data_IF_201841787101
#
_entry.id   IF_201841787101
#
_cell.length_a   1.000
_cell.length_b   1.000
_cell.length_c   1.000
_cell.angle_alpha   90.00
_cell.angle_beta   90.00
_cell.angle_gamma   90.00
#
_symmetry.space_group_name_H-M   'P 1'
#
loop_
_entity.id
_entity.type
_entity.pdbx_description
1 polymer ?
#
# COMPACT_ATOMS: atom_id res chain seq x y z
N UNK A 1 4.49 4.35 -23.26
CA UNK A 1 4.96 3.59 -22.27
C UNK A 1 5.60 4.30 -21.89
N UNK A 2 5.31 4.01 -20.46
CA UNK A 2 6.46 4.93 -19.12
C UNK A 2 7.78 4.96 -19.69
N UNK A 3 8.54 6.71 -19.53
CA UNK A 3 9.50 6.56 -19.13
C UNK A 3 10.61 6.28 -17.99
N UNK A 4 10.11 5.35 -17.08
CA UNK A 4 10.58 4.82 -16.28
C UNK A 4 10.81 3.51 -15.83
N UNK A 5 10.09 2.33 -17.09
CA UNK A 5 10.76 0.90 -17.25
C UNK A 5 12.11 0.47 -17.09
N UNK A 6 12.44 1.55 -17.53
CA UNK A 6 13.88 1.04 -17.71
C UNK A 6 14.88 1.21 -16.36
N UNK A 7 14.56 1.88 -16.10
CA UNK A 7 14.70 2.37 -14.39
C UNK A 7 15.06 1.10 -13.62
N UNK A 8 13.79 0.15 -13.81
CA UNK A 8 13.57 -0.47 -12.95
C UNK A 8 14.76 -1.86 -12.95
N UNK A 9 14.79 -2.84 -12.15
CA UNK A 9 15.50 -3.78 -12.55
C UNK A 9 14.84 -4.75 -13.03
N UNK A 10 15.40 -6.14 -13.88
CA UNK A 10 14.80 -6.55 -14.71
C UNK A 10 13.53 -7.79 -14.24
N UNK A 11 13.68 -7.86 -13.07
CA UNK A 11 12.70 -8.80 -11.88
C UNK A 11 11.42 -8.12 -11.95
N UNK A 12 11.64 -6.73 -11.70
CA UNK A 12 10.60 -5.74 -11.29
C UNK A 12 9.80 -5.04 -12.53
N UNK A 13 10.57 -5.42 -13.90
CA UNK A 13 10.35 -4.65 -15.16
C UNK A 13 9.36 -6.15 -15.45
N UNK A 14 9.27 -7.35 -15.07
CA UNK A 14 8.60 -8.30 -15.98
C UNK A 14 7.68 -8.53 -14.76
N UNK A 15 7.75 -8.33 -13.55
CA UNK A 15 6.29 -7.99 -12.65
C UNK A 15 5.69 -6.57 -13.33
N UNK A 16 6.21 -5.66 -13.91
CA UNK A 16 5.27 -4.30 -14.38
C UNK A 16 4.87 -4.68 -15.89
N UNK A 17 5.48 -5.51 -16.69
CA UNK A 17 5.15 -6.35 -17.57
C UNK A 17 4.00 -7.09 -17.81
N UNK A 18 4.05 -7.93 -16.81
CA UNK A 18 2.87 -8.87 -16.40
C UNK A 18 1.84 -8.18 -15.68
N UNK A 19 1.80 -6.99 -15.15
CA UNK A 19 0.56 -6.54 -14.44
C UNK A 19 -0.19 -5.75 -15.14
N UNK A 20 0.76 -4.91 -16.50
CA UNK A 20 -0.02 -4.57 -17.21
C UNK A 20 -0.80 -5.56 -18.34
N UNK A 21 -0.74 -6.49 -18.37
CA UNK A 21 -1.49 -7.46 -19.11
C UNK A 21 -2.72 -7.74 -18.27
N UNK A 22 -2.99 -7.30 -17.41
CA UNK A 22 -4.32 -7.89 -16.47
C UNK A 22 -4.98 -6.56 -16.55
N UNK A 23 -5.91 -6.46 -17.65
CA UNK A 23 -6.89 -5.41 -18.15
C UNK A 23 -7.68 -4.93 -16.87
N UNK A 24 -8.35 -5.83 -16.02
CA UNK A 24 -8.96 -5.54 -14.73
C UNK A 24 -9.11 -6.54 -13.75
N UNK A 25 -8.79 -6.50 -12.38
CA UNK A 25 -8.79 -7.68 -11.75
C UNK A 25 -10.57 -7.00 -10.94
N UNK A 26 -11.13 -8.33 -10.58
CA UNK A 26 -12.58 -8.02 -10.31
C UNK A 26 -12.36 -8.23 -9.01
N UNK A 27 -13.17 -6.39 -8.61
CA UNK A 27 -13.11 -6.37 -7.02
C UNK A 27 -14.44 -6.24 -6.53
N UNK A 28 -15.32 -7.53 -5.62
CA UNK A 28 -16.33 -7.15 -5.12
C UNK A 28 -16.46 -6.23 -4.35
N UNK A 29 -17.19 -4.80 -4.58
CA UNK A 29 -17.74 -3.88 -3.73
C UNK A 29 -18.49 -4.51 -2.86
N UNK A 30 -18.35 -4.41 -1.32
CA UNK A 30 -18.47 -4.49 -0.54
C UNK A 30 -19.15 -3.17 0.28
N UNK A 31 -20.09 -3.32 0.68
CA UNK A 31 -21.22 -1.92 1.19
C UNK A 31 -20.21 -1.31 2.27
N UNK A 32 -18.87 -2.02 2.86
CA UNK A 32 -17.83 -1.28 3.68
C UNK A 32 -17.43 -0.61 3.35
N UNK A 33 -16.60 -1.55 2.30
CA UNK A 33 -15.57 -0.63 1.82
C UNK A 33 -16.39 0.52 0.66
N UNK A 34 -17.59 0.76 0.20
CA UNK A 34 -18.02 1.79 -0.13
C UNK A 34 -18.22 2.65 0.33
N UNK A 35 -19.31 2.29 1.05
CA UNK A 35 -18.74 3.49 2.61
C UNK A 35 -17.61 4.25 3.12
N UNK A 36 -15.98 3.53 3.41
CA UNK A 36 -15.12 3.77 3.65
C UNK A 36 -14.11 5.15 2.79
N UNK A 37 -14.62 4.18 1.03
CA UNK A 37 -14.54 5.50 0.10
C UNK A 37 -15.25 6.43 0.27
N UNK A 38 -16.48 6.82 0.47
CA UNK A 38 -17.10 7.94 0.68
C UNK A 38 -16.43 8.75 1.63
N UNK A 39 -16.34 7.89 2.92
CA UNK A 39 -15.91 8.84 4.09
C UNK A 39 -14.40 9.12 3.76
N UNK A 40 -13.79 8.25 2.94
CA UNK A 40 -12.36 9.19 3.01
C UNK A 40 -12.16 9.95 2.77
N UNK A 41 -13.34 10.59 0.29
CA UNK A 41 -13.18 12.07 0.53
C UNK A 41 -13.37 12.44 0.88
N UNK A 42 -14.48 12.52 1.81
CA UNK A 42 -14.82 13.84 2.78
C UNK A 42 -13.71 14.20 3.47
N UNK A 43 -12.62 12.84 4.22
CA UNK A 43 -11.51 13.33 5.37
C UNK A 43 -10.84 14.08 4.65
N UNK A 44 -10.62 13.65 3.33
CA UNK A 44 -9.37 14.41 2.49
C UNK A 44 -10.32 16.04 2.23
N UNK A 45 -11.03 15.89 2.10
CA UNK A 45 -11.41 17.38 1.49
C UNK A 45 -11.57 18.45 2.53
N UNK A 46 -11.87 18.04 3.78
CA UNK A 46 -11.81 18.53 5.27
C UNK A 46 -10.42 18.86 5.91
N UNK A 47 -9.30 17.77 5.68
CA UNK A 47 -7.84 17.60 5.94
C UNK A 47 -7.99 16.63 7.42
N UNK A 48 -8.70 16.03 7.27
CA UNK A 48 -8.62 15.36 8.61
C UNK A 48 -7.59 14.12 9.01
N UNK A 49 -6.33 14.39 9.19
CA UNK A 49 -5.33 13.55 9.01
C UNK A 49 -5.31 11.96 9.72
N UNK A 50 -5.79 12.12 10.94
CA UNK A 50 -6.13 10.95 11.25
C UNK A 50 -7.56 10.11 10.91
N UNK A 51 -7.99 10.94 10.53
CA UNK A 51 -9.39 10.05 9.86
C UNK A 51 -9.36 9.45 8.44
N UNK A 52 -7.97 10.04 7.18
CA UNK A 52 -7.65 10.07 6.25
C UNK A 52 -6.94 8.85 6.69
N UNK A 53 -5.76 8.93 7.42
CA UNK A 53 -4.91 6.85 7.93
C UNK A 53 -6.00 6.04 8.08
N UNK A 54 -6.79 6.58 9.44
CA UNK A 54 -7.45 5.19 9.57
C UNK A 54 -8.71 4.44 8.24
N UNK A 55 -8.85 5.41 7.74
CA UNK A 55 -9.50 5.06 6.14
C UNK A 55 -9.41 4.39 5.10
N UNK A 56 -7.74 5.20 5.07
CA UNK A 56 -6.94 4.25 3.93
C UNK A 56 -6.80 2.94 4.50
N UNK A 57 -6.55 2.83 5.64
CA UNK A 57 -5.84 1.54 6.35
C UNK A 57 -7.42 0.48 6.32
N UNK A 58 -8.22 0.82 6.58
CA UNK A 58 -9.39 0.45 6.42
C UNK A 58 -10.08 -0.39 4.59
N UNK A 59 -9.65 0.92 3.95
CA UNK A 59 -9.82 0.47 2.57
C UNK A 59 -8.47 -0.49 1.84
N UNK A 60 -7.59 -0.18 2.62
CA UNK A 60 -6.51 -1.04 2.12
C UNK A 60 -6.86 -2.64 2.55
N UNK A 61 -7.23 -2.45 3.54
CA UNK A 61 -7.46 -3.99 4.46
C UNK A 61 -8.40 -4.75 3.30
N UNK A 62 -9.89 -4.24 3.24
CA UNK A 62 -10.80 -4.97 2.91
C UNK A 62 -10.52 -5.13 1.29
N UNK A 63 -9.61 -4.52 0.39
CA UNK A 63 -9.13 -4.73 -1.23
C UNK A 63 -7.69 -5.50 -0.62
N UNK A 64 -7.06 -5.84 0.48
CA UNK A 64 -6.24 -7.23 0.67
C UNK A 64 -7.00 -8.93 0.99
N UNK A 65 -7.94 -8.48 1.23
CA UNK A 65 -9.16 -9.30 2.02
C UNK A 65 -10.10 -9.99 0.56
N UNK A 66 -10.29 -9.00 0.20
CA UNK A 66 -11.08 -9.10 -1.53
C UNK A 66 -9.65 -9.93 -2.33
N UNK A 67 -8.82 -9.54 -2.36
CA UNK A 67 -8.02 -10.02 -3.15
C UNK A 67 -7.13 -11.22 -3.10
N UNK A 68 -7.20 -11.63 -1.73
CA UNK A 68 -6.41 -12.96 -0.99
C UNK A 68 -5.48 -12.79 -0.98
N UNK A 69 -4.87 -11.29 -0.76
CA UNK A 69 -3.31 -11.23 -0.72
C UNK A 69 -2.76 -10.77 0.72
N UNK A 70 -1.44 -11.13 0.81
CA UNK A 70 -0.99 -10.43 2.48
C UNK A 70 -1.25 -9.38 2.51
N UNK A 71 -1.99 -8.89 4.22
CA UNK A 71 -2.35 -7.38 4.67
C UNK A 71 -1.02 -6.49 4.62
N UNK A 72 -1.30 -5.23 3.67
CA UNK A 72 -0.59 -3.64 4.15
C UNK A 72 -0.75 -2.68 4.68
N UNK A 73 0.32 -2.09 5.22
CA UNK A 73 -0.02 -1.19 6.00
C UNK A 73 -0.52 0.25 4.74
N UNK A 74 -1.27 1.04 5.58
CA UNK A 74 -1.28 2.25 4.57
C UNK A 74 -0.73 3.61 5.40
N UNK A 75 -0.04 4.61 4.88
CA UNK A 75 0.57 5.53 4.91
C UNK A 75 -0.41 6.75 3.93
N UNK A 76 -0.89 7.70 4.77
CA UNK A 76 -1.39 9.15 4.11
C UNK A 76 -0.60 10.17 4.07
N UNK A 77 0.66 10.69 3.06
CA UNK A 77 1.34 12.09 3.10
C UNK A 77 0.08 12.83 2.56
N UNK A 78 0.24 13.89 3.32
CA UNK A 78 -0.76 15.03 2.80
C UNK A 78 0.46 16.14 2.43
N UNK A 79 1.39 15.64 0.60
CA UNK A 79 2.08 16.29 0.54
C UNK A 79 1.16 17.98 0.38
N UNK A 80 2.27 18.72 1.11
CA UNK A 80 2.21 20.32 0.79
C UNK A 80 3.22 20.31 -0.33
N UNK A 81 2.63 20.52 -1.07
CA UNK A 81 4.02 20.83 -2.45
C UNK A 81 4.70 19.37 -2.58
N UNK A 82 4.86 19.38 -3.84
CA UNK A 82 5.56 17.98 -4.56
C UNK A 82 6.99 18.58 -4.27
N UNK A 83 8.03 17.19 -3.24
CA UNK A 83 9.44 17.94 -3.50
C UNK A 83 10.09 16.75 -4.57
N UNK A 84 10.23 17.40 -5.53
CA UNK A 84 11.07 16.87 -6.34
C UNK A 84 12.32 16.13 -5.95
N UNK A 85 11.68 14.95 -5.65
CA UNK A 85 12.83 14.04 -5.25
C UNK A 85 12.83 13.53 -3.94
N UNK A 86 12.98 11.89 -3.83
CA UNK A 86 13.15 11.36 -2.91
C UNK A 86 12.22 11.43 -1.46
N UNK A 87 11.20 10.26 -1.10
CA UNK A 87 10.89 9.98 -0.31
C UNK A 87 10.72 8.82 -0.36
N UNK A 88 11.71 7.57 -0.75
CA UNK A 88 11.75 6.43 -0.28
C UNK A 88 11.30 5.95 0.70
N UNK A 89 9.76 5.51 1.24
CA UNK A 89 9.00 4.66 1.88
C UNK A 89 9.90 3.66 2.80
N UNK A 90 10.58 3.56 3.26
CA UNK A 90 12.15 2.45 3.49
C UNK A 90 10.72 1.33 4.81
N UNK A 91 10.16 0.64 3.52
CA UNK A 91 9.47 -0.71 4.85
C UNK A 91 10.10 -0.87 5.81
N UNK A 92 9.98 -0.62 6.83
CA UNK A 92 10.35 -1.30 8.16
C UNK A 92 9.96 -2.37 8.75
N UNK A 93 11.23 -3.42 8.29
CA UNK A 93 11.14 -4.89 8.44
C UNK A 93 11.29 -4.85 10.17
N UNK A 94 10.05 -5.63 10.08
CA UNK A 94 10.17 -6.54 11.76
C UNK A 94 11.40 -6.89 12.01
N UNK A 95 11.46 -6.71 13.05
CA UNK A 95 12.55 -7.50 13.70
C UNK A 95 12.51 -8.94 14.01
N UNK A 96 12.98 -9.93 13.41
CA UNK A 96 13.00 -11.40 13.00
C UNK A 96 13.69 -11.84 15.13
N UNK A 97 12.55 -12.59 15.49
CA UNK A 97 12.83 -13.74 16.63
C UNK A 97 14.11 -13.77 16.78
N UNK A 98 14.74 -13.69 17.79
CA UNK A 98 15.81 -13.91 18.20
C UNK A 98 15.78 -15.13 19.27
N UNK A 99 16.10 -16.46 18.30
CA UNK A 99 15.84 -17.86 19.45
C UNK A 99 17.68 -18.03 19.42
N UNK A 100 17.85 -17.50 20.43
CA UNK A 100 18.99 -17.66 21.53
C UNK A 100 18.94 -19.67 21.91
N UNK A 101 19.48 -20.14 21.02
CA UNK A 101 19.94 -21.32 21.78
C UNK A 101 21.40 -20.99 22.63
N UNK A 102 21.49 -21.26 23.63
CA UNK A 102 22.74 -21.42 24.11
C UNK A 102 22.64 -22.86 25.42
N UNK A 103 23.81 -23.99 24.54
CA UNK A 103 23.67 -24.79 25.51
C UNK A 103 24.65 -24.39 26.50
N UNK A 104 24.92 -24.45 27.71
CA UNK A 104 25.41 -24.78 29.08
C UNK A 104 25.09 -26.24 29.66
N UNK A 105 25.84 -27.32 29.90
CA UNK A 105 26.74 -27.77 30.37
C UNK A 105 26.71 -28.42 31.88
#
# INVERSE_FOLDING_TARGET
MPDFRHRLPRQHQRVYDRSNTIPAIPLRVTPLLAQATVSLAQALAWGQQPAIERLAQAVSSEICAALQVPPVRACACVAHARPAGAASCTASTAPAHSTTKSRYG
#
